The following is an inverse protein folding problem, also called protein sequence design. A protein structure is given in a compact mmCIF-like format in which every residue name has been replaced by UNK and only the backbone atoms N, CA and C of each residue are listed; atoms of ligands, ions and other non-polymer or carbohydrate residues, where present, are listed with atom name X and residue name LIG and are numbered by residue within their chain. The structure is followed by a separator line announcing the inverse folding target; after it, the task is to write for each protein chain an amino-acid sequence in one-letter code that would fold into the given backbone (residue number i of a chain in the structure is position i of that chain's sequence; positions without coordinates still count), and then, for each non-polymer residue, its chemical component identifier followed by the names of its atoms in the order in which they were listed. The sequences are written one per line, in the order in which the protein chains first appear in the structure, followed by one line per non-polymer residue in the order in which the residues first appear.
data_IF_647796559918
#
_entry.id   IF_647796559918
#
_cell.length_a   1.000
_cell.length_b   1.000
_cell.length_c   1.000
_cell.angle_alpha   90.00
_cell.angle_beta   90.00
_cell.angle_gamma   90.00
#
_symmetry.space_group_name_H-M   'P 1'
#
loop_
_entity.id
_entity.type
_entity.pdbx_description
1 polymer ?
#
# COMPACT_ATOMS: atom_id res chain seq x y z
N UNK A 1 -11.87 -0.55 17.02
CA UNK A 1 -10.29 -0.19 16.29
C UNK A 1 -10.47 0.04 14.92
N UNK A 2 -11.55 -0.78 13.94
CA UNK A 2 -11.02 -0.75 12.85
C UNK A 2 -11.42 0.67 11.64
N UNK A 3 -11.79 1.47 12.22
CA UNK A 3 -11.75 2.80 11.59
C UNK A 3 -10.47 3.59 11.53
N UNK A 4 -9.89 3.79 12.14
CA UNK A 4 -8.69 4.94 12.49
C UNK A 4 -7.84 4.43 11.02
N UNK A 5 -7.64 3.41 10.59
CA UNK A 5 -6.96 3.01 9.72
C UNK A 5 -7.25 3.14 7.74
N UNK A 6 -8.14 3.27 8.40
CA UNK A 6 -9.19 3.61 6.49
C UNK A 6 -8.33 4.83 6.00
N UNK A 7 -8.92 5.86 6.03
CA UNK A 7 -7.86 7.68 5.90
C UNK A 7 -6.81 7.43 5.59
N UNK A 8 -6.04 6.54 6.44
CA UNK A 8 -4.13 6.64 5.90
C UNK A 8 -4.27 5.63 4.85
N UNK A 9 -4.78 4.40 4.38
CA UNK A 9 -4.57 3.34 3.58
C UNK A 9 -5.50 4.39 2.49
N UNK A 10 -6.59 4.99 2.72
CA UNK A 10 -6.92 5.32 1.62
C UNK A 10 -6.20 6.98 0.62
N UNK A 11 -5.40 7.39 1.85
CA UNK A 11 -4.50 8.39 1.30
C UNK A 11 -3.07 7.92 1.02
N UNK A 12 -2.72 6.97 1.35
CA UNK A 12 -1.77 5.82 0.44
C UNK A 12 -1.98 5.69 -0.77
N UNK A 13 -2.99 5.07 -1.15
CA UNK A 13 -3.71 4.66 -2.87
C UNK A 13 -3.64 5.85 -3.44
N UNK A 14 -4.23 6.98 -2.89
CA UNK A 14 -4.47 8.18 -3.59
C UNK A 14 -2.84 8.42 -4.01
N UNK A 15 -1.87 8.94 -3.03
CA UNK A 15 -0.82 9.37 -3.03
C UNK A 15 0.20 8.42 -4.07
N UNK A 16 -0.13 7.06 -4.07
CA UNK A 16 0.42 6.25 -4.91
C UNK A 16 -0.22 6.39 -6.22
N UNK A 17 -0.95 6.54 -6.88
CA UNK A 17 -1.41 7.10 -8.11
C UNK A 17 -0.92 8.39 -8.32
N UNK A 18 -1.09 9.68 -7.59
CA UNK A 18 0.10 11.05 -7.79
C UNK A 18 1.33 10.48 -7.96
N UNK A 19 1.72 9.99 -7.32
CA UNK A 19 3.23 9.62 -7.13
C UNK A 19 3.69 9.12 -8.48
N UNK A 20 2.93 7.87 -9.55
CA UNK A 20 2.90 7.23 -10.51
C UNK A 20 3.14 8.15 -11.70
N UNK A 21 1.92 9.06 -11.66
CA UNK A 21 1.06 9.86 -12.43
C UNK A 21 2.42 10.91 -12.39
N UNK A 22 2.81 11.67 -11.60
CA UNK A 22 3.44 12.76 -11.33
C UNK A 22 4.83 12.26 -11.62
N UNK A 23 5.58 11.18 -11.84
CA UNK A 23 6.79 10.30 -11.69
C UNK A 23 7.64 10.65 -10.28
N UNK A 24 7.01 11.27 -9.13
CA UNK A 24 7.42 11.73 -7.86
C UNK A 24 7.68 10.45 -7.45
N UNK A 25 8.74 9.30 -6.92
CA UNK A 25 9.03 8.70 -6.20
C UNK A 25 9.01 8.97 -4.75
N UNK A 26 9.07 10.45 -4.06
CA UNK A 26 8.92 10.28 -2.99
C UNK A 26 7.55 10.36 -2.39
N UNK A 27 6.51 10.51 -3.29
CA UNK A 27 4.98 10.25 -2.68
C UNK A 27 4.86 8.36 -2.29
N UNK A 28 5.61 7.90 -3.23
CA UNK A 28 5.54 6.24 -2.47
C UNK A 28 6.11 5.86 -1.21
N UNK A 29 7.39 6.88 -0.93
CA UNK A 29 7.68 6.59 0.41
C UNK A 29 7.19 7.17 1.74
N UNK A 30 6.39 8.60 1.44
CA UNK A 30 5.06 8.96 1.92
C UNK A 30 3.90 7.60 2.31
N UNK A 31 3.54 7.46 1.31
CA UNK A 31 2.54 6.01 1.09
C UNK A 31 2.95 5.37 1.84
N UNK A 32 4.24 4.43 1.77
CA UNK A 32 4.46 3.45 2.73
C UNK A 32 4.65 3.90 4.39
N UNK A 33 5.10 4.79 4.47
CA UNK A 33 4.83 4.95 5.91
C UNK A 33 3.80 5.60 6.36
N UNK A 34 2.47 5.84 5.53
CA UNK A 34 1.02 5.66 6.00
C UNK A 34 0.18 4.63 5.76
N UNK A 35 1.27 3.35 5.36
CA UNK A 35 0.60 2.31 5.35
C UNK A 35 0.90 1.14 6.24
N UNK A 36 2.01 1.30 7.19
CA UNK A 36 2.75 0.32 8.70
C UNK A 36 1.58 0.37 8.96
N UNK A 37 0.70 1.51 9.61
CA UNK A 37 -0.25 1.15 10.68
C UNK A 37 -1.11 0.26 10.25
N UNK A 38 -2.00 -0.02 8.98
CA UNK A 38 -2.19 -1.25 8.66
C UNK A 38 -1.44 -2.24 7.94
N UNK A 39 -0.01 -2.00 7.94
CA UNK A 39 0.42 -3.67 7.91
C UNK A 39 0.91 -4.16 9.41
N UNK A 40 1.01 -3.46 10.54
CA UNK A 40 1.24 -3.65 11.64
C UNK A 40 -0.20 -4.72 12.11
N UNK A 41 -1.20 -3.82 12.04
CA UNK A 41 -2.41 -4.17 12.14
C UNK A 41 -2.51 -5.90 11.52
N UNK A 42 -2.57 -6.00 10.17
CA UNK A 42 -2.49 -7.28 9.35
C UNK A 42 -1.35 -7.80 9.87
N UNK A 43 -0.18 -8.02 10.69
CA UNK A 43 1.01 -8.74 11.32
C UNK A 43 0.29 -9.33 12.20
N UNK A 44 -0.69 -8.30 13.44
CA UNK A 44 -1.40 -8.61 14.37
C UNK A 44 -2.89 -10.47 14.20
N UNK A 45 -2.87 -10.57 13.13
CA UNK A 45 -3.67 -11.61 12.59
C UNK A 45 -3.18 -12.79 12.04
N UNK A 46 -3.87 -13.93 12.68
CA UNK A 46 -2.91 -15.13 12.21
C UNK A 46 -3.19 -15.61 10.48
N UNK A 47 -3.86 -14.89 9.65
CA UNK A 47 -3.55 -15.43 8.71
C UNK A 47 -2.48 -14.21 7.91
N UNK A 48 -2.05 -13.14 8.68
CA UNK A 48 -1.30 -11.96 7.78
C UNK A 48 0.17 -12.10 8.92
N UNK A 49 0.26 -13.18 9.78
CA UNK A 49 1.34 -13.03 10.70
C UNK A 49 2.60 -12.32 10.04
N UNK A 50 3.12 -12.54 9.10
CA UNK A 50 4.44 -12.47 8.91
C UNK A 50 4.06 -12.10 7.44
N UNK A 51 3.28 -12.00 6.75
CA UNK A 51 2.98 -11.66 5.32
C UNK A 51 2.20 -9.94 5.80
N UNK A 52 1.63 -9.54 6.26
CA UNK A 52 1.18 -7.81 6.51
C UNK A 52 2.60 -7.32 6.74
N UNK A 53 3.71 -7.66 7.16
CA UNK A 53 4.78 -6.47 7.11
C UNK A 53 5.69 -6.75 5.93
N UNK A 54 5.27 -7.07 5.15
CA UNK A 54 5.99 -7.51 3.31
C UNK A 54 5.41 -6.26 2.49
N UNK A 55 3.85 -6.15 2.91
CA UNK A 55 2.93 -4.83 1.70
C UNK A 55 3.24 -3.47 1.63
N UNK A 56 4.01 -3.08 2.87
CA UNK A 56 4.32 -1.52 3.13
C UNK A 56 5.80 -1.71 1.92
N UNK A 57 6.23 -2.75 1.98
CA UNK A 57 7.75 -2.70 1.12
C UNK A 57 7.68 -2.91 -0.25
N UNK A 58 6.24 -3.17 -0.47
CA UNK A 58 5.93 -2.83 -2.35
C UNK A 58 5.71 -1.60 -2.81
N UNK A 59 5.32 -0.17 -2.08
CA UNK A 59 5.84 0.97 -1.86
C UNK A 59 7.28 1.32 -1.96
N UNK A 60 8.03 0.99 -1.09
CA UNK A 60 9.16 0.79 -1.33
C UNK A 60 10.34 0.58 -2.35
N UNK A 61 9.65 -0.53 -3.46
CA UNK A 61 10.12 -1.31 -4.08
C UNK A 61 9.64 -0.46 -5.67
N UNK A 62 8.21 0.31 -5.57
CA UNK A 62 7.85 0.74 -6.36
C UNK A 62 8.52 2.04 -6.31
N UNK A 63 9.16 2.64 -5.32
CA UNK A 63 10.15 4.24 -5.54
C UNK A 63 11.31 4.05 -6.35
N UNK A 64 11.72 2.28 -5.92
CA UNK A 64 12.91 2.28 -6.53
C UNK A 64 13.11 2.57 -8.10
N UNK A 65 12.19 1.71 -8.16
CA UNK A 65 11.63 1.38 -9.92
C UNK A 65 11.02 2.81 -10.60
N UNK A 66 10.65 3.44 -9.91
CA UNK A 66 10.33 4.63 -10.60
C UNK A 66 11.03 5.51 -10.69
N UNK A 67 11.85 5.78 -9.71
CA UNK A 67 13.31 6.44 -9.64
C UNK A 67 13.88 5.74 -11.33
N UNK A 68 13.71 4.56 -11.38
CA UNK A 68 14.33 4.13 -12.26
C UNK A 68 13.82 4.51 -13.97
N UNK A 69 12.90 5.05 -13.54
CA UNK A 69 11.83 5.52 -15.03
C UNK A 69 11.40 4.16 -15.95
N UNK A 70 11.05 2.87 -14.43
CA UNK A 70 10.78 1.51 -15.25
C UNK A 70 8.92 1.82 -14.38
N UNK A 71 7.92 2.51 -15.28
CA UNK A 71 6.74 2.69 -14.34
C UNK A 71 5.84 1.51 -14.66
N UNK A 72 6.03 0.74 -15.15
CA UNK A 72 5.08 -0.81 -15.42
C UNK A 72 5.66 -1.18 -13.97
N UNK A 73 6.39 -1.72 -13.95
CA UNK A 73 7.42 -2.31 -12.21
C UNK A 73 6.80 -1.80 -11.39
N UNK A 74 6.65 -0.31 -11.16
CA UNK A 74 6.17 0.64 -10.50
C UNK A 74 4.86 0.38 -10.11
N UNK A 75 3.69 0.13 -11.00
CA UNK A 75 2.34 0.13 -11.12
C UNK A 75 1.72 -1.38 -10.72
N UNK A 76 2.78 -2.23 -11.31
CA UNK A 76 2.57 -4.09 -10.55
C UNK A 76 2.55 -3.94 -8.95
N UNK A 77 3.92 -3.79 -8.64
CA UNK A 77 4.07 -3.67 -7.19
C UNK A 77 2.85 -3.01 -6.72
N UNK A 78 2.64 -1.71 -7.01
CA UNK A 78 1.52 -0.66 -6.18
C UNK A 78 0.26 -1.62 -6.01
N UNK A 79 -0.19 -1.71 -7.54
CA UNK A 79 -1.46 -2.70 -7.68
C UNK A 79 -1.85 -4.15 -6.73
N UNK A 80 -0.63 -4.72 -6.25
CA UNK A 80 -0.48 -5.96 -5.14
C UNK A 80 -1.00 -4.83 -4.15
N UNK A 81 -1.01 -3.84 -3.42
CA UNK A 81 -1.75 -3.14 -2.40
C UNK A 81 -2.91 -3.08 -2.88
N UNK A 82 -3.13 -2.70 -4.07
CA UNK A 82 -4.48 -2.06 -4.40
C UNK A 82 -5.70 -3.42 -4.39
N UNK A 83 -5.20 -4.76 -4.69
CA UNK A 83 -5.70 -6.12 -4.62
C UNK A 83 -6.36 -6.12 -3.09
N UNK A 84 -4.95 -6.53 -2.45
CA UNK A 84 -5.05 -6.55 -0.80
C UNK A 84 -6.20 -5.97 -0.10
N UNK A 85 -6.18 -4.55 -0.43
CA UNK A 85 -7.13 -3.11 0.20
C UNK A 85 -8.56 -3.23 -0.38
N UNK A 86 -8.39 -3.91 -1.88
CA UNK A 86 -9.61 -4.16 -2.20
C UNK A 86 -10.55 -5.55 -1.66
N UNK A 87 -9.80 -6.61 -1.53
CA UNK A 87 -9.85 -7.40 -0.81
C UNK A 87 -10.57 -6.90 0.32
N UNK A 88 -9.64 -6.44 1.36
CA UNK A 88 -10.05 -6.14 2.78
C UNK A 88 -11.56 -5.39 2.72
N UNK A 89 -11.24 -4.53 1.90
CA UNK A 89 -12.61 -3.56 1.84
C UNK A 89 -13.87 -4.14 1.83
N UNK A 90 -13.75 -5.61 0.52
CA UNK A 90 -15.14 -6.02 0.65
C UNK A 90 -14.98 -7.34 1.70
N UNK A 91 -14.52 -8.03 2.08
CA UNK A 91 -14.77 -8.65 3.59
C UNK A 91 -15.35 -7.93 4.51
N UNK A 92 -14.97 -6.80 4.62
CA UNK A 92 -15.49 -5.85 5.91
C UNK A 92 -16.55 -5.28 5.62
N UNK A 93 -17.20 -5.19 4.22
CA UNK A 93 -18.76 -5.10 3.69
C UNK A 93 -19.73 -5.74 3.81
N UNK A 94 -19.34 -7.30 3.67
CA UNK A 94 -20.14 -8.57 3.10
C UNK A 94 -20.06 -9.22 4.37
N UNK A 95 -19.37 -8.71 5.97
CA UNK A 95 -19.55 -9.25 7.15
C UNK A 95 -20.10 -9.19 7.55
#
# INVERSE_FOLDING_TARGET
MGIFFWPFIIAAIVLSVIAIASKKASLLVIAFILFIPFSLYLAATPLFEWWGMIFPMFYLAAAYYLRKNIRWLAIVLVSINFILVGWIGFTVLFQ
#
